data_IF_274142595702
#
_entry.id   IF_274142595702
#
_cell.length_a   1.000
_cell.length_b   1.000
_cell.length_c   1.000
_cell.angle_alpha   90.00
_cell.angle_beta   90.00
_cell.angle_gamma   90.00
#
_symmetry.space_group_name_H-M   'P 1'
#
loop_
_entity.id
_entity.type
_entity.pdbx_description
1 polymer ?
#
# COMPACT_ATOMS: atom_id res chain seq x y z
N UNK A 1 8.09 -26.31 -33.03
CA UNK A 1 7.65 -24.62 -34.66
C UNK A 1 9.32 -23.69 -34.05
N UNK A 2 9.53 -23.51 -35.16
CA UNK A 2 10.90 -22.17 -35.01
C UNK A 2 10.06 -21.39 -33.89
N UNK A 3 10.69 -20.73 -33.20
CA UNK A 3 10.24 -19.23 -32.20
C UNK A 3 9.95 -18.48 -32.93
N UNK A 4 10.74 -18.00 -33.85
CA UNK A 4 10.15 -16.74 -35.24
C UNK A 4 9.06 -17.22 -35.58
N UNK A 5 8.57 -18.32 -35.72
CA UNK A 5 7.59 -18.57 -36.73
C UNK A 5 6.44 -18.84 -35.73
N UNK A 6 6.81 -19.10 -34.40
CA UNK A 6 5.62 -19.41 -33.56
C UNK A 6 5.37 -17.61 -32.94
N UNK A 7 6.37 -16.80 -33.09
CA UNK A 7 5.94 -15.12 -32.82
C UNK A 7 4.98 -14.50 -34.25
N UNK A 8 5.52 -14.95 -35.52
CA UNK A 8 5.24 -14.42 -37.17
C UNK A 8 3.77 -14.97 -36.58
N UNK A 9 3.23 -16.10 -36.39
CA UNK A 9 1.58 -16.82 -36.70
C UNK A 9 0.96 -15.99 -35.62
N UNK A 10 1.87 -15.92 -34.06
CA UNK A 10 0.62 -15.44 -33.08
C UNK A 10 0.35 -13.79 -33.68
N UNK A 11 1.40 -13.12 -34.36
CA UNK A 11 1.44 -11.44 -34.79
C UNK A 11 0.18 -11.30 -35.72
N UNK A 12 0.26 -12.69 -36.87
CA UNK A 12 -0.81 -12.48 -37.65
C UNK A 12 -2.33 -12.78 -37.22
N UNK A 13 -2.09 -14.38 -36.13
CA UNK A 13 -3.56 -14.12 -35.95
C UNK A 13 -4.11 -13.04 -34.49
N UNK A 14 -3.32 -12.28 -33.74
CA UNK A 14 -3.26 -11.32 -33.06
C UNK A 14 -4.21 -9.99 -34.09
N UNK A 15 -2.92 -9.71 -34.91
CA UNK A 15 -4.10 -8.09 -35.67
C UNK A 15 -4.37 -8.97 -37.04
N UNK A 16 -4.56 -10.04 -37.68
CA UNK A 16 -5.87 -10.49 -38.29
C UNK A 16 -6.68 -10.56 -37.79
N UNK A 17 -7.20 -11.12 -36.19
CA UNK A 17 -8.06 -11.37 -35.42
C UNK A 17 -8.78 -10.06 -35.09
N UNK A 18 -8.26 -8.98 -35.10
CA UNK A 18 -8.55 -7.34 -34.71
C UNK A 18 -8.98 -6.61 -35.45
N UNK A 19 -8.34 -6.89 -37.00
CA UNK A 19 -8.92 -6.73 -38.36
C UNK A 19 -10.14 -7.38 -38.32
N UNK A 20 -10.29 -8.56 -38.85
CA UNK A 20 -11.77 -9.14 -38.60
C UNK A 20 -12.22 -8.95 -38.02
N UNK A 21 -12.31 -8.85 -36.73
CA UNK A 21 -13.43 -8.56 -35.77
C UNK A 21 -14.38 -7.13 -36.47
N UNK A 22 -13.09 -6.02 -36.56
CA UNK A 22 -13.15 -4.94 -36.58
C UNK A 22 -14.23 -4.79 -38.29
N UNK A 23 -13.89 -5.27 -39.03
CA UNK A 23 -14.35 -5.69 -40.68
C UNK A 23 -15.94 -6.52 -40.56
N UNK A 24 -16.19 -7.32 -40.12
CA UNK A 24 -17.11 -8.32 -40.19
C UNK A 24 -17.84 -7.67 -39.30
N UNK A 25 -17.68 -6.98 -37.75
CA UNK A 25 -18.83 -6.60 -36.42
C UNK A 25 -19.63 -5.32 -37.35
N UNK A 26 -18.59 -4.46 -38.09
CA UNK A 26 -19.30 -3.37 -38.89
C UNK A 26 -19.94 -3.54 -39.95
N UNK A 27 -19.43 -4.73 -41.41
CA UNK A 27 -20.40 -5.09 -42.24
C UNK A 27 -21.72 -6.15 -41.70
N UNK A 28 -21.56 -6.76 -39.99
CA UNK A 28 -22.73 -7.23 -39.90
C UNK A 28 -23.66 -5.95 -39.21
N UNK A 29 -23.37 -5.49 -38.41
CA UNK A 29 -24.19 -4.36 -37.59
C UNK A 29 -24.84 -3.23 -38.82
N UNK A 30 -23.97 -2.66 -39.52
CA UNK A 30 -24.32 -1.75 -41.03
C UNK A 30 -25.65 -2.73 -41.92
N UNK A 31 -24.85 -4.10 -42.19
CA UNK A 31 -25.91 -4.42 -43.39
C UNK A 31 -26.98 -5.75 -42.91
N UNK A 32 -26.60 -6.36 -42.23
CA UNK A 32 -27.62 -7.34 -41.10
C UNK A 32 -28.38 -6.59 -40.17
N UNK A 33 -28.02 -6.00 -39.28
CA UNK A 33 -28.91 -5.40 -38.29
C UNK A 33 -29.96 -4.13 -38.18
N UNK A 34 -28.62 -3.38 -38.55
CA UNK A 34 -29.05 -1.86 -39.07
C UNK A 34 -28.74 -1.49 -40.26
N UNK A 35 -29.81 -2.19 -41.66
CA UNK A 35 -29.27 -1.95 -42.38
C UNK A 35 -29.81 0.04 -42.91
N UNK A 36 -28.66 0.79 -43.65
CA UNK A 36 -28.80 2.06 -43.85
C UNK A 36 -29.97 2.25 -44.95
N UNK A 37 -30.71 1.59 -45.00
CA UNK A 37 -31.54 1.81 -46.19
C UNK A 37 -33.01 1.81 -46.07
N UNK A 38 -33.55 1.87 -46.60
CA UNK A 38 -35.09 1.95 -45.99
C UNK A 38 -35.75 3.27 -45.45
N UNK A 39 -37.28 2.80 -45.11
CA UNK A 39 -38.03 4.16 -44.65
C UNK A 39 -37.25 4.42 -43.32
N UNK A 40 -37.15 3.81 -42.49
CA UNK A 40 -36.25 3.65 -41.35
C UNK A 40 -34.57 3.87 -41.34
N UNK A 41 -33.84 4.07 -42.50
CA UNK A 41 -32.62 4.66 -42.55
C UNK A 41 -31.82 5.49 -41.43
N UNK A 42 -32.53 6.06 -41.32
CA UNK A 42 -31.93 7.42 -40.28
C UNK A 42 -32.09 6.73 -38.64
N UNK A 43 -32.99 6.27 -38.44
CA UNK A 43 -33.16 5.69 -36.84
C UNK A 43 -32.28 4.26 -36.99
N UNK A 44 -31.94 3.80 -38.11
CA UNK A 44 -30.98 3.02 -38.34
C UNK A 44 -29.31 3.28 -38.18
N UNK A 45 -29.27 3.88 -38.73
CA UNK A 45 -28.12 4.62 -38.05
C UNK A 45 -27.84 5.13 -37.15
N UNK A 46 -28.09 6.28 -36.43
CA UNK A 46 -28.70 6.04 -34.86
C UNK A 46 -28.20 5.00 -34.40
N UNK A 47 -29.17 3.89 -34.43
CA UNK A 47 -28.61 3.08 -33.70
C UNK A 47 -27.26 2.13 -33.65
N UNK A 48 -26.98 1.69 -34.89
CA UNK A 48 -25.74 1.68 -35.45
C UNK A 48 -24.60 2.55 -34.40
N UNK A 49 -24.62 3.79 -34.65
CA UNK A 49 -23.78 4.44 -33.63
C UNK A 49 -23.69 4.24 -32.82
N UNK A 50 -24.72 3.87 -32.11
CA UNK A 50 -24.99 3.67 -30.41
C UNK A 50 -24.42 2.25 -29.79
N UNK A 51 -24.52 1.04 -30.68
CA UNK A 51 -24.09 0.36 -30.57
C UNK A 51 -22.51 -0.15 -30.63
N UNK A 52 -22.53 0.20 -31.91
CA UNK A 52 -20.80 0.33 -32.31
C UNK A 52 -19.56 0.02 -31.12
N UNK A 53 -19.82 1.30 -30.81
CA UNK A 53 -18.71 1.17 -29.69
C UNK A 53 -18.56 0.21 -28.95
N UNK A 54 -20.12 -0.27 -28.32
CA UNK A 54 -20.06 -1.63 -27.13
C UNK A 54 -19.33 -2.84 -27.80
N UNK A 55 -19.80 -2.76 -29.04
CA UNK A 55 -19.65 -4.25 -30.06
C UNK A 55 -18.03 -3.88 -29.66
N UNK A 56 -16.94 -3.29 -30.08
CA UNK A 56 -15.39 -2.88 -30.48
C UNK A 56 -15.20 -3.54 -28.47
N UNK A 57 -15.59 -2.78 -27.84
CA UNK A 57 -15.63 -2.85 -26.30
C UNK A 57 -16.02 -4.33 -26.07
N UNK A 58 -16.29 -4.80 -26.67
CA UNK A 58 -16.44 -6.27 -25.67
C UNK A 58 -16.04 -7.23 -25.84
N UNK A 59 -14.40 -7.62 -26.51
CA UNK A 59 -13.52 -8.73 -26.52
C UNK A 59 -12.63 -8.11 -25.08
N UNK A 60 -12.78 -6.63 -24.75
CA UNK A 60 -12.08 -6.58 -23.94
C UNK A 60 -13.24 -6.67 -22.61
N UNK A 61 -13.85 -5.98 -22.69
CA UNK A 61 -14.89 -6.40 -21.35
C UNK A 61 -15.02 -7.79 -21.08
N UNK A 62 -14.82 -8.44 -21.67
CA UNK A 62 -15.47 -10.01 -22.02
C UNK A 62 -14.10 -10.90 -21.20
N UNK A 63 -12.90 -10.43 -21.66
CA UNK A 63 -11.71 -10.93 -21.31
C UNK A 63 -11.37 -10.48 -20.12
N UNK A 64 -11.49 -8.87 -19.33
CA UNK A 64 -11.70 -8.29 -18.12
C UNK A 64 -12.65 -9.18 -17.14
N UNK A 65 -14.02 -9.18 -17.93
CA UNK A 65 -15.51 -10.07 -16.84
C UNK A 65 -14.26 -11.12 -16.74
N UNK A 66 -13.81 -12.49 -17.43
CA UNK A 66 -13.50 -13.08 -17.20
C UNK A 66 -12.20 -13.51 -16.50
N UNK A 67 -11.52 -12.58 -16.56
CA UNK A 67 -10.61 -13.13 -15.67
C UNK A 67 -9.77 -12.35 -14.30
N UNK A 68 -10.43 -10.99 -14.34
CA UNK A 68 -11.02 -10.31 -12.97
C UNK A 68 -12.05 -10.20 -12.80
N UNK A 69 -13.37 -10.29 -13.40
CA UNK A 69 -14.93 -10.76 -12.76
C UNK A 69 -15.33 -11.84 -12.15
N UNK A 70 -15.11 -12.76 -12.91
CA UNK A 70 -15.46 -14.04 -12.28
C UNK A 70 -14.66 -14.61 -10.96
N UNK A 71 -12.74 -14.46 -11.30
CA UNK A 71 -12.51 -14.45 -9.74
C UNK A 71 -12.57 -14.09 -8.53
N UNK A 72 -13.38 -12.66 -8.68
CA UNK A 72 -14.05 -12.35 -7.72
C UNK A 72 -15.52 -12.98 -6.68
N UNK A 73 -16.13 -13.19 -7.83
CA UNK A 73 -17.09 -13.77 -7.74
C UNK A 73 -17.00 -15.21 -7.00
N UNK A 74 -16.04 -16.11 -7.50
CA UNK A 74 -15.72 -17.09 -7.34
C UNK A 74 -14.99 -17.26 -5.80
N UNK A 75 -14.61 -16.39 -5.53
CA UNK A 75 -13.18 -16.37 -4.39
C UNK A 75 -14.69 -16.20 -3.08
N UNK A 76 -15.77 -15.53 -3.05
CA UNK A 76 -16.91 -15.05 -3.10
C UNK A 76 -17.81 -16.54 -2.64
N UNK A 77 -17.97 -16.94 -3.31
CA UNK A 77 -18.33 -18.56 -3.54
C UNK A 77 -17.85 -19.58 -2.88
N UNK A 78 -16.01 -19.48 -2.74
CA UNK A 78 -14.90 -20.01 -1.96
C UNK A 78 -15.35 -19.66 -0.48
N UNK A 79 -14.99 -18.60 -0.33
CA UNK A 79 -15.67 -18.17 1.40
C UNK A 79 -16.96 -18.68 1.92
N UNK A 80 -17.63 -18.82 1.47
CA UNK A 80 -19.38 -19.31 2.02
C UNK A 80 -19.33 -20.92 1.70
N UNK A 81 -18.16 -21.77 0.91
CA UNK A 81 -18.40 -23.18 0.71
C UNK A 81 -16.89 -24.15 1.74
N UNK A 82 -16.97 -25.03 1.74
CA UNK A 82 -15.84 -25.71 2.61
C UNK A 82 -15.61 -26.81 1.35
N UNK A 83 -14.47 -27.06 1.08
CA UNK A 83 -13.82 -28.03 0.30
C UNK A 83 -14.18 -29.07 0.51
N UNK A 84 -13.30 -29.80 2.23
CA UNK A 84 -13.33 -30.77 2.79
C UNK A 84 -15.56 -31.63 2.31
N UNK A 85 -15.97 -30.96 2.51
CA UNK A 85 -17.19 -31.34 2.66
C UNK A 85 -17.84 -31.42 1.23
N UNK A 86 -16.86 -31.54 0.43
CA UNK A 86 -17.60 -32.17 -1.24
C UNK A 86 -17.52 -30.39 -2.00
N UNK A 87 -17.17 -29.75 -1.40
CA UNK A 87 -17.88 -28.15 -1.98
C UNK A 87 -19.35 -27.76 -0.80
N UNK A 88 -19.89 -28.11 -0.06
CA UNK A 88 -20.74 -27.68 0.66
C UNK A 88 -21.04 -26.12 0.88
N UNK A 89 -22.55 -25.87 1.07
CA UNK A 89 -22.38 -24.60 1.74
C UNK A 89 -22.59 -24.43 2.94
N UNK A 90 -21.36 -23.36 3.70
CA UNK A 90 -21.25 -23.60 4.51
C UNK A 90 -21.56 -22.15 5.31
N UNK A 91 -21.96 -21.57 4.54
CA UNK A 91 -22.08 -19.63 5.16
C UNK A 91 -21.25 -19.12 5.34
N UNK A 92 -21.40 -19.13 6.94
CA UNK A 92 -20.33 -17.86 7.35
C UNK A 92 -19.25 -18.58 8.00
N UNK A 93 -19.08 -20.10 8.43
CA UNK A 93 -18.27 -20.53 9.01
C UNK A 93 -16.85 -20.51 8.87
N UNK A 94 -16.26 -20.35 7.78
CA UNK A 94 -15.34 -20.01 7.30
C UNK A 94 -15.12 -18.52 8.22
N UNK A 95 -15.96 -17.57 7.98
CA UNK A 95 -15.74 -16.40 8.83
C UNK A 95 -15.53 -16.36 10.50
N UNK A 96 -16.45 -17.63 10.70
CA UNK A 96 -15.88 -17.61 12.15
C UNK A 96 -14.69 -18.47 12.49
N UNK A 97 -14.38 -19.45 12.04
CA UNK A 97 -13.10 -20.27 12.14
C UNK A 97 -11.89 -18.55 12.08
N UNK A 98 -11.69 -18.19 11.05
CA UNK A 98 -11.35 -16.91 10.53
C UNK A 98 -10.62 -16.11 11.90
N UNK A 99 -12.05 -15.50 12.67
CA UNK A 99 -12.05 -14.56 13.56
C UNK A 99 -11.88 -15.33 14.45
N UNK A 100 -12.26 -16.78 14.97
CA UNK A 100 -11.28 -17.52 15.97
C UNK A 100 -10.06 -17.74 16.32
N UNK A 101 -8.77 -17.40 14.98
CA UNK A 101 -7.72 -17.46 15.13
C UNK A 101 -6.85 -16.17 15.53
N UNK A 102 -5.70 -16.79 16.33
CA UNK A 102 -4.75 -15.42 16.67
C UNK A 102 -4.32 -14.63 15.71
N UNK A 103 -3.75 -15.56 14.53
CA UNK A 103 -3.09 -15.18 13.76
C UNK A 103 -3.72 -14.25 12.68
N UNK A 104 -5.30 -14.13 12.60
CA UNK A 104 -5.93 -13.23 12.04
C UNK A 104 -5.99 -11.92 12.52
N UNK A 105 -6.21 -12.14 14.13
CA UNK A 105 -6.07 -10.63 14.60
C UNK A 105 -4.16 -9.79 14.49
N UNK A 106 -3.48 -10.93 14.50
CA UNK A 106 -1.96 -10.30 14.39
C UNK A 106 -1.93 -9.76 13.35
N UNK A 107 -2.65 -10.21 12.33
CA UNK A 107 -2.26 -9.87 10.96
C UNK A 107 -3.16 -8.34 10.26
N UNK A 108 -4.25 -8.41 11.22
CA UNK A 108 -5.43 -7.02 11.17
C UNK A 108 -4.66 -6.16 11.43
N UNK A 109 -4.02 -6.14 13.22
CA UNK A 109 -3.40 -5.02 13.78
C UNK A 109 -2.21 -4.94 12.92
N UNK A 110 -1.11 -5.05 12.38
CA UNK A 110 -0.33 -4.74 11.66
C UNK A 110 -0.40 -5.10 10.61
N UNK A 111 -1.60 -5.18 9.87
CA UNK A 111 -2.04 -4.23 8.34
C UNK A 111 -2.01 -2.94 8.82
N UNK A 112 -2.87 -2.31 10.13
CA UNK A 112 -3.23 -0.88 10.32
C UNK A 112 -2.07 -0.22 10.72
N UNK A 113 -0.71 -0.53 11.50
CA UNK A 113 0.25 -0.38 11.74
C UNK A 113 0.95 0.28 10.47
N UNK A 114 1.09 -0.61 9.61
CA UNK A 114 1.52 -0.65 8.45
C UNK A 114 0.81 0.53 7.38
N UNK A 115 -0.83 0.55 7.62
CA UNK A 115 -1.05 1.61 6.91
C UNK A 115 -0.82 2.81 7.26
N UNK A 116 -0.42 3.04 8.80
CA UNK A 116 -0.08 4.06 9.24
C UNK A 116 0.88 4.54 9.10
N UNK A 117 1.80 3.64 9.44
CA UNK A 117 2.93 4.23 9.21
C UNK A 117 4.03 4.64 8.41
N UNK A 118 3.87 3.21 7.05
CA UNK A 118 4.72 3.41 6.01
C UNK A 118 4.17 4.77 5.12
N UNK A 119 2.45 4.97 4.41
CA UNK A 119 2.55 6.35 3.90
C UNK A 119 3.32 7.20 4.88
N UNK A 120 2.92 7.66 6.21
CA UNK A 120 3.45 8.52 6.44
C UNK A 120 5.14 9.08 6.25
N UNK A 121 5.53 7.78 7.01
CA UNK A 121 7.70 8.06 6.74
C UNK A 121 7.71 8.32 5.05
N UNK A 122 6.75 7.63 4.09
CA UNK A 122 7.60 7.24 2.93
C UNK A 122 6.94 8.88 2.23
N UNK A 123 5.85 9.51 2.40
CA UNK A 123 5.94 10.58 2.25
C UNK A 123 6.42 11.51 2.36
N UNK A 124 7.03 11.60 3.84
CA UNK A 124 7.63 12.59 4.70
C UNK A 124 8.93 13.13 4.49
N UNK A 125 10.04 11.38 4.01
CA UNK A 125 11.01 11.57 3.54
C UNK A 125 10.75 11.80 1.99
N UNK A 126 10.03 11.31 1.18
CA UNK A 126 9.79 11.52 0.11
C UNK A 126 9.99 13.61 -0.05
N UNK A 127 8.72 14.13 0.78
CA UNK A 127 9.28 15.22 0.65
C UNK A 127 10.28 16.12 1.13
N UNK A 128 10.92 15.45 2.18
CA UNK A 128 11.79 15.76 2.72
C UNK A 128 13.42 16.01 1.92
N UNK A 129 13.74 15.22 1.23
CA UNK A 129 14.36 14.75 -0.29
C UNK A 129 14.15 15.72 -1.40
N UNK A 130 12.97 15.54 -1.89
CA UNK A 130 12.35 16.40 -2.77
C UNK A 130 13.20 18.06 -2.95
N UNK A 131 12.35 18.53 -1.25
CA UNK A 131 13.22 20.00 -0.97
C UNK A 131 14.77 20.24 -1.08
N UNK A 132 15.00 19.00 -0.62
CA UNK A 132 16.39 19.29 -0.20
C UNK A 132 17.34 19.17 -1.56
N UNK A 133 16.88 18.22 -2.53
CA UNK A 133 17.61 17.85 -3.72
C UNK A 133 17.30 19.00 -4.63
N UNK A 134 16.25 19.60 -4.32
CA UNK A 134 15.94 20.89 -5.60
C UNK A 134 17.12 22.31 -5.50
N UNK A 135 17.86 22.00 -4.36
CA UNK A 135 18.72 22.91 -3.53
C UNK A 135 20.24 22.58 -3.95
N UNK A 136 20.48 21.74 -4.49
CA UNK A 136 21.96 20.70 -4.19
C UNK A 136 22.08 20.69 -5.98
N UNK A 137 23.29 21.29 -6.23
CA UNK A 137 23.92 21.42 -7.80
C UNK A 137 23.37 20.35 -8.81
N UNK A 138 24.08 18.75 -7.78
CA UNK A 138 24.13 18.13 -8.29
C UNK A 138 22.76 17.01 -8.00
N UNK A 139 21.81 17.54 -7.59
CA UNK A 139 20.39 16.79 -7.91
C UNK A 139 19.57 16.28 -8.30
N UNK A 140 20.31 16.05 -9.39
CA UNK A 140 19.67 15.58 -10.93
C UNK A 140 20.17 13.87 -10.39
N UNK A 141 21.41 13.65 -9.86
CA UNK A 141 21.94 12.69 -9.92
C UNK A 141 21.27 12.00 -8.62
N UNK A 142 21.03 13.17 -7.28
CA UNK A 142 20.89 12.51 -6.01
C UNK A 142 19.15 11.82 -6.55
N UNK A 143 18.50 12.61 -6.90
CA UNK A 143 17.28 12.16 -7.61
C UNK A 143 17.26 10.63 -8.25
N UNK A 144 18.00 10.55 -9.03
CA UNK A 144 17.73 9.35 -9.74
C UNK A 144 18.56 8.03 -8.75
N UNK A 145 19.50 8.23 -8.15
CA UNK A 145 20.50 7.51 -7.00
C UNK A 145 18.90 7.08 -6.22
N UNK A 146 17.99 7.92 -5.55
CA UNK A 146 17.12 7.75 -4.48
C UNK A 146 16.51 6.92 -4.90
N UNK A 147 15.46 7.17 -6.43
CA UNK A 147 14.45 6.34 -7.44
C UNK A 147 14.70 4.91 -7.60
N UNK A 148 16.10 5.01 -7.83
CA UNK A 148 16.68 3.34 -8.28
C UNK A 148 16.14 2.27 -7.64
N UNK A 149 15.65 2.19 -6.66
CA UNK A 149 15.22 0.96 -5.76
C UNK A 149 13.94 0.70 -6.00
N UNK A 150 13.22 1.58 -6.99
CA UNK A 150 11.31 1.50 -7.29
C UNK A 150 11.97 0.34 -8.58
N UNK A 151 12.93 0.55 -9.47
CA UNK A 151 13.27 -0.33 -10.42
C UNK A 151 13.65 -2.17 -9.65
N UNK A 152 13.42 -2.31 -8.65
CA UNK A 152 13.92 -3.52 -7.96
C UNK A 152 12.57 -4.31 -7.15
N UNK A 153 11.81 -5.48 -8.03
CA UNK A 153 11.13 -6.28 -7.38
C UNK A 153 10.75 -6.14 -5.84
N UNK A 154 9.93 -6.13 -5.16
CA UNK A 154 9.54 -6.19 -3.29
C UNK A 154 10.74 -7.17 -2.91
N UNK A 155 10.45 -8.46 -3.55
CA UNK A 155 11.33 -9.77 -3.07
C UNK A 155 12.46 -9.34 -3.26
N UNK A 156 13.25 -8.67 -4.30
CA UNK A 156 14.39 -8.53 -4.55
C UNK A 156 15.13 -8.15 -3.32
N UNK A 157 14.56 -6.98 -3.56
CA UNK A 157 14.27 -5.56 -1.91
C UNK A 157 14.81 -6.16 -0.41
N UNK A 158 13.54 -7.02 -0.29
CA UNK A 158 13.66 -8.16 0.62
C UNK A 158 14.78 -8.76 0.86
N UNK A 159 15.47 -9.57 0.15
CA UNK A 159 16.55 -10.40 -0.32
C UNK A 159 17.88 -9.62 0.31
N UNK A 160 17.90 -8.43 -0.33
CA UNK A 160 19.39 -7.64 -0.04
C UNK A 160 19.15 -6.64 1.47
N UNK A 161 17.94 -6.74 1.76
CA UNK A 161 17.81 -6.27 3.10
C UNK A 161 17.99 -7.62 4.10
N UNK A 162 17.46 -8.95 4.03
CA UNK A 162 17.70 -9.65 4.50
C UNK A 162 19.34 -10.01 4.56
N UNK A 163 20.44 -9.93 3.83
CA UNK A 163 21.33 -10.08 4.42
C UNK A 163 22.09 -8.84 4.81
N UNK A 164 21.51 -7.40 4.87
CA UNK A 164 21.73 -6.33 5.73
C UNK A 164 21.53 -6.63 7.55
N UNK A 165 20.51 -7.72 7.47
CA UNK A 165 20.08 -7.49 8.93
C UNK A 165 20.67 -9.27 8.95
N UNK A 166 21.41 -9.97 8.42
CA UNK A 166 22.12 -11.34 8.48
C UNK A 166 22.94 -11.02 9.64
N UNK A 167 22.70 -12.30 10.53
CA UNK A 167 23.24 -12.77 11.88
C UNK A 167 24.40 -13.82 11.67
N UNK A 168 25.26 -13.75 11.87
CA UNK A 168 26.38 -14.81 11.68
C UNK A 168 26.73 -15.14 13.54
N UNK A 169 27.00 -16.23 13.59
CA UNK A 169 28.03 -16.77 15.08
C UNK A 169 28.94 -15.65 15.35
N UNK A 170 29.23 -15.25 16.64
CA UNK A 170 29.99 -14.26 17.04
C UNK A 170 32.09 -14.28 16.20
N UNK A 171 31.84 -16.06 16.57
CA UNK A 171 33.24 -16.54 15.89
C UNK A 171 33.77 -16.22 14.46
N UNK A 172 33.13 -15.72 13.62
CA UNK A 172 33.01 -15.54 12.56
C UNK A 172 32.38 -14.08 11.93
N UNK A 173 33.44 -13.75 10.75
CA UNK A 173 33.06 -11.87 10.62
C UNK A 173 31.69 -11.93 9.70
N UNK A 174 31.39 -10.91 10.28
CA UNK A 174 30.06 -10.72 10.10
C UNK A 174 29.76 -10.00 8.50
N UNK A 175 28.92 -10.79 8.15
CA UNK A 175 28.45 -9.88 6.26
C UNK A 175 27.19 -8.92 6.30
N UNK A 176 26.52 -9.30 7.77
CA UNK A 176 25.24 -8.10 7.68
C UNK A 176 25.98 -6.55 8.42
N UNK A 177 25.86 -6.24 7.20
CA UNK A 177 26.01 -4.34 7.71
C UNK A 177 25.56 -3.95 9.08
N UNK A 178 24.45 -4.33 9.11
CA UNK A 178 23.97 -4.13 10.44
C UNK A 178 24.82 -4.91 11.94
N UNK A 179 24.79 -6.06 11.83
CA UNK A 179 25.56 -6.69 12.89
C UNK A 179 27.07 -6.22 12.82
N UNK A 180 27.63 -6.25 11.41
CA UNK A 180 28.70 -5.11 11.42
C UNK A 180 29.15 -4.29 12.15
N UNK A 181 28.39 -3.38 12.28
CA UNK A 181 28.07 -1.97 12.94
C UNK A 181 28.17 -2.69 14.60
N UNK A 182 26.96 -3.38 14.63
CA UNK A 182 26.48 -3.47 15.88
C UNK A 182 27.86 -4.04 16.70
N UNK A 183 28.92 -4.80 16.34
CA UNK A 183 29.72 -5.88 16.83
C UNK A 183 30.85 -4.45 17.29
N UNK A 184 30.70 -3.87 16.57
CA UNK A 184 31.94 -2.56 17.03
C UNK A 184 31.81 -1.90 18.33
N UNK A 185 30.20 -2.26 19.22
CA UNK A 185 29.81 -1.43 20.42
C UNK A 185 29.98 -2.33 21.48
N UNK A 186 30.74 -3.49 20.98
CA UNK A 186 31.40 -4.52 22.26
C UNK A 186 30.09 -4.86 23.25
N UNK A 187 28.42 -4.27 23.58
CA UNK A 187 28.21 -4.04 24.81
C UNK A 187 28.33 -2.88 24.99
N UNK A 188 28.52 -2.04 25.16
CA UNK A 188 27.98 -0.56 25.50
C UNK A 188 27.14 0.08 25.76
N UNK A 189 27.60 1.37 26.06
CA UNK A 189 26.44 2.30 26.25
C UNK A 189 25.06 2.50 25.06
N UNK A 190 26.03 2.37 23.98
CA UNK A 190 25.34 1.98 22.56
C UNK A 190 23.76 1.39 22.59
N UNK A 191 24.39 0.00 22.94
CA UNK A 191 23.84 -1.23 23.01
C UNK A 191 22.31 -0.74 23.53
N UNK A 192 22.47 0.01 24.73
CA UNK A 192 21.33 -0.17 25.06
C UNK A 192 20.77 1.48 24.49
N UNK A 193 21.08 1.99 24.20
CA UNK A 193 21.08 3.11 23.33
C UNK A 193 19.76 2.32 21.83
N UNK A 194 20.42 1.58 21.30
CA UNK A 194 19.63 0.85 19.93
C UNK A 194 19.17 -0.06 20.88
N UNK A 195 18.97 -0.81 21.93
CA UNK A 195 17.91 -2.19 21.30
C UNK A 195 17.08 -1.59 22.76
N UNK A 196 16.96 -0.17 23.30
CA UNK A 196 16.12 0.36 24.38
C UNK A 196 15.41 1.76 23.67
N UNK A 197 16.59 2.60 24.15
CA UNK A 197 15.97 3.97 24.20
C UNK A 197 15.42 4.45 22.92
N UNK A 198 16.00 4.21 21.97
CA UNK A 198 15.75 4.50 20.57
C UNK A 198 14.21 3.80 20.17
N UNK A 199 14.00 2.33 19.95
CA UNK A 199 12.61 2.05 20.36
C UNK A 199 11.44 2.86 21.46
N UNK A 200 12.47 3.04 22.94
CA UNK A 200 11.00 3.81 23.36
C UNK A 200 10.95 4.99 23.01
N UNK A 201 11.76 6.07 22.68
CA UNK A 201 11.51 7.25 22.12
C UNK A 201 10.32 6.96 20.99
N UNK A 202 11.11 6.33 19.76
CA UNK A 202 10.26 5.90 18.41
C UNK A 202 8.71 5.67 18.77
N UNK A 203 8.59 4.92 19.55
CA UNK A 203 7.02 4.38 20.02
C UNK A 203 6.73 5.91 21.27
N UNK A 204 7.26 6.39 21.94
CA UNK A 204 6.43 7.42 22.88
C UNK A 204 6.10 8.15 21.89
N UNK A 205 7.24 8.72 20.89
CA UNK A 205 6.82 9.95 19.92
C UNK A 205 5.07 9.79 19.08
N UNK A 206 5.29 8.23 18.68
CA UNK A 206 4.15 7.93 18.03
C UNK A 206 3.15 7.81 19.22
N UNK A 207 3.16 7.40 20.16
CA UNK A 207 1.74 7.61 21.33
C UNK A 207 1.63 8.90 21.48
N UNK A 208 2.26 9.99 21.56
CA UNK A 208 2.12 10.93 21.25
C UNK A 208 1.76 11.93 20.36
N UNK A 209 1.68 11.40 19.53
CA UNK A 209 1.25 11.98 17.90
C UNK A 209 -0.07 11.65 18.31
N UNK A 210 -0.29 10.56 17.88
CA UNK A 210 -1.88 9.40 17.91
C UNK A 210 -2.53 9.80 19.55
N UNK A 211 -2.14 9.95 20.28
CA UNK A 211 -2.62 10.55 21.45
C UNK A 211 -3.42 11.68 21.15
N UNK A 212 -2.37 12.86 20.45
CA UNK A 212 -2.69 14.47 20.12
C UNK A 212 -3.73 14.51 18.87
N UNK A 213 -3.75 13.57 18.23
CA UNK A 213 -4.78 13.65 17.53
C UNK A 213 -5.96 12.99 17.45
N UNK A 214 -6.20 11.58 18.61
CA UNK A 214 -7.16 10.88 19.48
C UNK A 214 -7.99 12.85 20.53
N UNK A 215 -6.84 13.63 20.90
CA UNK A 215 -7.65 14.24 21.96
C UNK A 215 -8.24 15.47 20.81
N UNK A 216 -7.47 15.53 19.99
CA UNK A 216 -8.48 16.90 18.65
C UNK A 216 -9.79 16.63 18.37
N UNK A 217 -9.63 14.97 17.97
CA UNK A 217 -10.89 14.71 17.60
C UNK A 217 -12.05 14.39 18.49
N UNK A 218 -11.59 13.87 19.85
CA UNK A 218 -12.52 13.51 21.21
C UNK A 218 -13.08 14.80 21.68
N UNK A 219 -12.19 16.10 21.53
CA UNK A 219 -12.51 17.41 21.81
C UNK A 219 -14.02 18.11 20.63
N UNK A 220 -13.34 18.05 19.29
CA UNK A 220 -14.26 18.16 18.50
C UNK A 220 -15.46 17.20 18.25
N UNK A 221 -15.82 16.15 19.14
CA UNK A 221 -16.88 15.68 18.99
C UNK A 221 -17.69 16.06 20.39
N UNK A 222 -17.09 16.79 21.32
CA UNK A 222 -17.71 17.45 22.85
C UNK A 222 -18.07 19.05 22.54
N UNK A 223 -17.26 19.58 21.78
CA UNK A 223 -17.78 21.19 21.84
C UNK A 223 -19.13 21.52 21.39
N UNK A 224 -19.95 21.99 22.42
CA UNK A 224 -21.10 22.29 22.03
C UNK A 224 -21.28 23.48 21.03
N UNK A 225 -22.08 23.86 19.88
CA UNK A 225 -22.49 24.77 18.88
C UNK A 225 -21.97 24.45 17.47
N UNK A 226 -21.18 23.24 17.30
CA UNK A 226 -20.52 23.43 15.53
C UNK A 226 -21.78 22.59 15.31
N UNK A 227 -22.70 22.49 13.94
CA UNK A 227 -23.43 21.86 13.56
C UNK A 227 -23.10 20.47 13.01
N UNK A 228 -22.76 19.09 13.89
CA UNK A 228 -22.66 18.12 13.56
C UNK A 228 -23.16 17.60 12.57
N UNK A 229 -22.51 16.84 11.52
CA UNK A 229 -22.97 15.62 10.45
C UNK A 229 -22.55 14.82 11.37
N UNK A 230 -23.58 13.92 11.32
CA UNK A 230 -23.62 12.32 12.23
C UNK A 230 -22.74 11.84 11.47
N UNK A 231 -22.34 11.54 10.04
CA UNK A 231 -21.27 10.70 9.45
C UNK A 231 -19.53 11.54 10.10
N UNK A 232 -19.86 12.37 9.94
CA UNK A 232 -18.68 13.30 10.64
C UNK A 232 -17.97 12.64 12.05
N UNK A 233 -19.30 13.01 12.80
CA UNK A 233 -18.90 12.18 14.27
C UNK A 233 -18.89 11.19 14.77
N UNK A 234 -19.25 9.88 13.83
CA UNK A 234 -19.18 8.61 13.91
C UNK A 234 -17.71 8.52 13.37
N UNK A 235 -17.32 8.93 12.04
CA UNK A 235 -16.12 8.76 11.70
C UNK A 235 -14.87 9.24 12.63
N UNK A 236 -15.08 10.45 13.38
CA UNK A 236 -14.24 10.92 14.61
C UNK A 236 -14.76 9.78 15.76
N UNK A 237 -15.39 9.32 16.22
CA UNK A 237 -15.67 8.48 17.20
C UNK A 237 -14.50 7.00 16.93
N UNK A 238 -14.64 6.45 15.12
CA UNK A 238 -13.57 5.33 14.88
C UNK A 238 -12.42 5.92 15.58
N UNK A 239 -12.13 7.31 15.00
CA UNK A 239 -10.58 7.22 15.08
C UNK A 239 -10.56 7.77 16.54
N UNK A 240 -11.19 8.12 17.38
CA UNK A 240 -10.82 8.32 18.92
C UNK A 240 -10.47 6.70 19.41
N UNK A 241 -11.24 5.88 19.21
CA UNK A 241 -11.04 4.46 19.65
C UNK A 241 -10.18 3.85 19.14
N UNK A 242 -9.68 3.71 17.47
CA UNK A 242 -8.52 3.29 17.16
C UNK A 242 -7.01 3.80 17.38
N UNK A 243 -7.56 4.89 17.85
CA UNK A 243 -6.17 5.69 18.25
C UNK A 243 -5.72 5.52 19.32
N UNK A 244 -6.94 5.70 20.29
CA UNK A 244 -6.69 4.98 22.03
C UNK A 244 -6.12 3.53 22.00
N UNK A 245 -6.54 2.71 21.03
CA UNK A 245 -5.88 1.36 21.17
C UNK A 245 -4.58 1.65 20.28
N UNK A 246 -4.73 2.52 19.64
CA UNK A 246 -2.97 2.53 18.89
C UNK A 246 -2.13 3.00 20.18
N UNK A 247 -2.34 3.91 21.06
CA UNK A 247 -1.73 4.43 21.88
C UNK A 247 -1.21 3.58 22.70
N UNK A 248 -2.47 2.43 23.59
CA UNK A 248 -2.35 1.70 24.34
C UNK A 248 -1.62 0.42 23.57
N UNK A 249 -1.32 0.03 22.45
CA UNK A 249 -0.92 -0.78 21.98
C UNK A 249 1.06 -0.48 21.99
N UNK A 250 1.57 0.88 21.84
CA UNK A 250 2.51 1.36 22.07
C UNK A 250 2.81 2.00 23.12
N UNK A 251 2.15 1.92 24.44
CA UNK A 251 2.44 1.53 25.88
C UNK A 251 2.92 0.12 26.18
N UNK A 252 2.11 -0.44 25.59
CA UNK A 252 2.41 -2.41 25.42
C UNK A 252 3.90 -2.56 25.26
N UNK A 253 4.07 -1.95 24.23
CA UNK A 253 5.44 -2.13 22.74
C UNK A 253 6.48 -1.75 24.00
N UNK A 254 6.71 -0.64 24.47
CA UNK A 254 7.63 -0.04 25.63
C UNK A 254 8.02 -1.05 26.53
N UNK A 255 7.19 -1.13 26.77
CA UNK A 255 6.69 -1.98 28.32
C UNK A 255 7.37 -3.61 27.77
N UNK A 256 7.16 -3.99 26.33
CA UNK A 256 7.81 -5.16 25.88
C UNK A 256 9.00 -5.05 25.59
N UNK A 257 9.42 -3.78 24.84
CA UNK A 257 10.98 -3.40 24.84
C UNK A 257 11.93 -3.35 26.33
N UNK A 258 11.49 -2.74 27.20
CA UNK A 258 12.13 -3.18 28.44
C UNK A 258 11.76 -4.74 29.05
N UNK A 259 10.70 -5.61 29.25
CA UNK A 259 11.37 -6.76 29.79
C UNK A 259 11.80 -7.84 29.09
N UNK A 260 12.02 -7.60 27.40
CA UNK A 260 12.35 -8.92 26.35
C UNK A 260 13.77 -8.86 27.03
N UNK A 261 14.39 -10.44 27.86
CA UNK A 261 16.10 -10.05 27.98
C UNK A 261 16.42 -10.34 26.32
N UNK A 262 17.67 -9.39 26.50
CA UNK A 262 18.23 -9.27 25.15
C UNK A 262 19.78 -9.43 25.59
N UNK A 263 20.53 -9.95 25.14
CA UNK A 263 21.87 -10.32 25.04
C UNK A 263 23.03 -9.35 24.57
N UNK A 264 23.52 -8.31 25.17
CA UNK A 264 24.27 -7.05 24.31
C UNK A 264 26.01 -7.61 23.69
N UNK A 265 25.99 -7.22 23.33
CA UNK A 265 27.62 -7.37 22.89
C UNK A 265 27.83 -8.78 21.71
N UNK A 266 26.57 -9.26 21.56
CA UNK A 266 26.52 -10.57 20.28
C UNK A 266 26.20 -10.47 19.42
N UNK A 267 26.10 -10.93 18.31
CA UNK A 267 25.33 -10.92 17.33
C UNK A 267 24.00 -11.07 17.59
N UNK A 268 23.00 -9.80 16.77
CA UNK A 268 21.16 -10.02 17.24
C UNK A 268 20.42 -10.58 15.77
N UNK A 269 19.52 -11.35 15.93
CA UNK A 269 18.93 -11.56 14.68
C UNK A 269 17.81 -10.81 14.83
N UNK A 270 18.24 -9.28 14.13
CA UNK A 270 17.12 -8.53 14.41
C UNK A 270 15.74 -8.65 13.50
N UNK A 271 15.74 -9.65 12.85
CA UNK A 271 13.50 -10.17 12.39
C UNK A 271 13.18 -10.55 13.49
N UNK A 272 14.06 -11.25 14.56
CA UNK A 272 13.07 -11.93 15.09
C UNK A 272 13.26 -11.43 16.74
N UNK A 273 13.64 -10.25 16.93
CA UNK A 273 13.55 -9.03 18.31
C UNK A 273 11.76 -8.57 18.07
N UNK A 274 11.10 -8.29 18.96
CA UNK A 274 9.73 -7.40 19.10
C UNK A 274 10.22 -5.80 19.13
N UNK A 275 9.33 -5.22 18.38
CA UNK A 275 9.39 -3.80 17.35
C UNK A 275 10.49 -3.71 16.13
N UNK A 276 11.21 -4.31 16.28
CA UNK A 276 12.51 -4.28 15.72
C UNK A 276 12.07 -5.36 14.43
N UNK A 277 11.51 -6.20 14.19
CA UNK A 277 11.42 -7.32 13.23
C UNK A 277 10.36 -6.39 12.12
N UNK A 278 8.95 -5.92 12.99
CA UNK A 278 7.96 -5.05 11.94
C UNK A 278 8.65 -3.92 11.34
N UNK A 279 9.18 -3.08 12.23
CA UNK A 279 9.61 -1.75 12.04
C UNK A 279 10.99 -1.79 11.03
N UNK A 280 11.75 -3.16 10.86
CA UNK A 280 12.93 -3.26 9.65
C UNK A 280 12.36 -3.87 8.17
N UNK A 281 10.61 -4.81 8.12
CA UNK A 281 10.39 -4.90 7.21
C UNK A 281 9.35 -3.31 6.81
N UNK A 282 9.04 -2.77 7.25
CA UNK A 282 8.59 -1.45 7.09
C UNK A 282 9.70 -0.03 6.32
N UNK A 283 10.71 -0.16 6.92
CA UNK A 283 11.86 0.23 6.33
C UNK A 283 12.03 0.07 5.08
N UNK A 284 11.83 -1.47 4.81
CA UNK A 284 12.42 -1.32 2.82
C UNK A 284 11.46 -0.90 2.83
N UNK A 285 10.14 -1.14 2.41
CA UNK A 285 8.86 -0.33 1.79
C UNK A 285 9.25 1.05 2.01
N UNK A 286 9.32 1.73 3.02
CA UNK A 286 9.84 3.35 2.64
C UNK A 286 10.75 3.38 2.17
N UNK A 287 11.95 2.33 1.74
CA UNK A 287 12.84 2.89 1.25
C UNK A 287 12.80 2.87 -0.39
N UNK A 288 12.27 1.62 -0.48
CA UNK A 288 11.21 1.45 -2.13
C UNK A 288 10.24 2.72 -2.33
N UNK A 289 9.70 3.59 -1.76
CA UNK A 289 8.07 4.13 -1.95
C UNK A 289 9.01 5.81 -1.65
N UNK A 290 9.78 5.88 -0.86
CA UNK A 290 10.33 7.11 -0.76
C UNK A 290 11.19 7.39 -1.38
N UNK A 291 11.63 6.95 -3.06
CA UNK A 291 12.10 7.08 -4.54
C UNK A 291 10.63 8.31 -5.34
N UNK A 292 9.56 6.89 -4.96
CA UNK A 292 8.65 7.23 -5.56
C UNK A 292 7.57 8.87 -5.43
N UNK A 293 7.69 8.85 -3.80
CA UNK A 293 7.28 10.19 -3.41
C UNK A 293 7.78 11.29 -3.50
N UNK A 294 9.18 11.02 -3.72
CA UNK A 294 10.32 12.26 -4.11
C UNK A 294 10.07 12.99 -5.23
N UNK A 295 9.98 11.74 -6.41
CA UNK A 295 9.78 11.90 -8.18
C UNK A 295 8.09 13.12 -7.93
N UNK A 296 7.31 12.41 -7.41
CA UNK A 296 6.11 13.14 -7.47
C UNK A 296 5.61 14.40 -7.37
N UNK A 297 6.52 14.39 -5.46
CA UNK A 297 6.22 16.07 -5.04
C UNK A 297 7.54 17.11 -5.33
N UNK A 298 8.40 16.55 -5.62
CA UNK A 298 9.35 17.49 -6.38
C UNK A 298 9.25 17.84 -7.75
N UNK A 299 8.12 17.42 -8.60
CA UNK A 299 6.69 18.12 -9.53
C UNK A 299 6.02 18.73 -9.02
N UNK A 300 5.63 18.52 -7.74
CA UNK A 300 4.46 19.33 -7.36
C UNK A 300 5.12 20.76 -6.86
N UNK A 301 6.46 20.77 -6.10
CA UNK A 301 7.00 21.81 -5.50
C UNK A 301 7.62 22.63 -6.14
N UNK A 302 7.95 22.77 -8.01
CA UNK A 302 8.13 23.07 -8.56
C UNK A 302 7.38 24.33 -9.27
N UNK A 303 5.91 23.51 -9.28
CA UNK A 303 4.64 23.98 -9.45
C UNK A 303 4.76 25.40 -8.70
N UNK A 304 4.96 25.48 -7.47
CA UNK A 304 4.35 26.79 -6.96
C UNK A 304 5.32 28.15 -7.06
N UNK A 305 3.89 28.87 -7.89
CA UNK A 305 4.63 30.53 -7.81
C UNK A 305 5.77 31.12 -7.09
N UNK A 306 6.87 31.55 -7.95
CA UNK A 306 8.08 32.23 -6.62
C UNK A 306 7.70 33.20 -6.52
N UNK A 307 6.87 33.94 -6.98
CA UNK A 307 6.28 35.02 -5.90
C UNK A 307 5.63 35.03 -4.91
N UNK A 308 4.54 33.83 -4.31
CA UNK A 308 4.20 33.59 -3.62
C UNK A 308 5.42 33.27 -2.56
N UNK A 309 5.91 32.86 -2.58
CA UNK A 309 7.62 32.78 -1.79
C UNK A 309 8.24 33.81 -1.52
N UNK A 310 8.54 35.09 -2.38
CA UNK A 310 9.05 36.16 -2.06
C UNK A 310 7.97 37.13 -1.49
N UNK A 311 7.16 37.05 -1.19
CA UNK A 311 5.88 37.54 -1.08
C UNK A 311 6.40 37.46 0.38
N UNK A 312 6.03 36.06 0.99
CA UNK A 312 6.16 35.69 2.56
C UNK A 312 7.72 35.78 3.03
N UNK A 313 8.71 35.72 1.99
CA UNK A 313 10.09 36.46 2.62
C UNK A 313 10.15 37.73 3.17
N UNK A 314 9.72 38.77 2.50
CA UNK A 314 8.75 40.28 2.08
C UNK A 314 7.99 40.58 3.68
N UNK A 315 7.50 39.81 4.03
CA UNK A 315 6.52 39.42 5.10
C UNK A 315 6.94 38.99 6.35
N UNK A 316 8.74 38.35 5.97
CA UNK A 316 9.20 38.32 7.21
C UNK A 316 9.37 36.67 8.24
N UNK A 317 8.41 36.17 7.26
CA UNK A 317 8.40 34.52 7.29
C UNK A 317 9.45 33.81 7.13
N UNK A 318 10.00 32.84 8.11
CA UNK A 318 11.44 31.67 8.64
C UNK A 318 10.88 30.67 7.15
N UNK A 319 11.76 29.71 6.92
CA UNK A 319 12.00 29.16 6.14
C UNK A 319 10.74 28.01 6.11
N UNK A 320 10.70 27.91 7.52
CA UNK A 320 10.16 26.39 8.22
C UNK A 320 8.63 26.69 8.04
N UNK A 321 8.06 28.03 8.38
CA UNK A 321 6.74 28.73 7.92
C UNK A 321 6.67 29.04 6.38
N UNK A 322 7.36 28.89 5.55
CA UNK A 322 7.17 29.06 4.20
C UNK A 322 7.02 27.86 3.93
N UNK A 323 7.95 26.34 4.69
CA UNK A 323 7.81 25.32 4.08
C UNK A 323 5.89 24.88 4.61
N UNK A 324 5.81 24.54 5.83
CA UNK A 324 4.64 24.29 6.70
C UNK A 324 3.79 24.98 6.25
N UNK A 325 3.47 26.18 5.99
CA UNK A 325 2.01 27.03 5.91
C UNK A 325 1.80 27.50 4.75
N UNK A 326 3.09 27.58 3.40
CA UNK A 326 2.87 28.40 2.65
C UNK A 326 2.90 26.66 1.15
N UNK A 327 4.21 26.37 1.38
CA UNK A 327 4.31 25.28 0.25
C UNK A 327 3.74 23.96 0.61
N UNK A 328 3.41 23.12 1.66
CA UNK A 328 2.84 22.40 1.78
C UNK A 328 1.00 22.39 1.81
N UNK A 329 0.85 23.19 1.93
CA UNK A 329 -0.83 23.44 1.98
C UNK A 329 -0.98 23.67 0.48
N UNK A 330 -0.36 23.95 -0.37
CA UNK A 330 -0.33 24.13 -2.00
C UNK A 330 -0.63 23.09 -2.72
N UNK A 331 0.59 21.80 -2.18
CA UNK A 331 1.00 20.87 -3.28
C UNK A 331 -0.16 19.41 -2.14
N UNK A 332 -0.90 20.11 -1.36
CA UNK A 332 -1.95 18.84 -0.37
C UNK A 332 -2.66 18.23 -1.63
N UNK A 333 -2.77 18.78 -2.54
CA UNK A 333 -3.59 17.87 -3.44
C UNK A 333 -2.38 16.19 -3.76
N UNK A 334 -1.43 17.02 -4.29
CA UNK A 334 0.09 15.72 -4.58
C UNK A 334 0.13 14.81 -3.98
N UNK A 335 0.33 15.44 -2.07
CA UNK A 335 0.47 14.92 -1.04
C UNK A 335 -0.59 13.63 -0.95
N UNK A 336 -1.81 13.93 -1.04
CA UNK A 336 -3.02 12.39 -1.01
C UNK A 336 -2.85 12.05 -1.98
N UNK A 337 -2.41 11.94 -3.03
CA UNK A 337 -2.51 11.09 -4.29
C UNK A 337 -0.88 10.16 -4.06
N UNK A 338 -0.31 10.63 -3.42
CA UNK A 338 1.03 9.79 -3.02
C UNK A 338 0.67 8.71 -1.95
N UNK A 339 0.12 9.37 -1.12
CA UNK A 339 -0.32 9.11 0.52
C UNK A 339 -1.38 7.58 0.06
N UNK A 340 -2.71 8.50 -0.86
CA UNK A 340 -3.10 6.83 -1.00
C UNK A 340 -3.00 5.57 -2.09
N UNK A 341 -1.86 6.56 -2.76
CA UNK A 341 -1.21 5.33 -3.80
C UNK A 341 -0.36 4.20 -3.25
N UNK A 342 0.12 4.56 -2.09
CA UNK A 342 1.07 4.06 -0.91
C UNK A 342 0.00 3.17 -0.04
N UNK A 343 -0.62 4.03 0.31
CA UNK A 343 -1.88 2.98 0.92
C UNK A 343 -2.61 2.06 0.52
N UNK A 344 -2.60 2.05 -1.32
CA UNK A 344 -2.93 0.99 -1.65
C UNK A 344 -1.63 0.13 -1.61
N UNK A 345 -0.88 0.01 -1.96
CA UNK A 345 0.66 -0.95 -2.36
C UNK A 345 0.76 -1.59 -0.64
N UNK A 346 0.52 -0.68 0.27
CA UNK A 346 0.58 -1.31 1.68
C UNK A 346 -0.35 -2.67 1.88
N UNK A 347 -1.64 -2.32 1.49
CA UNK A 347 -2.87 -3.40 2.04
C UNK A 347 -2.46 -4.43 2.10
N UNK A 348 -2.04 -4.91 0.25
CA UNK A 348 -1.07 -5.91 -0.66
C UNK A 348 -0.05 -6.31 -0.19
N UNK A 349 0.36 -5.76 1.24
CA UNK A 349 2.37 -5.90 1.45
C UNK A 349 1.94 -7.58 1.76
N UNK A 350 2.45 -7.81 0.89
CA UNK A 350 2.63 -9.88 1.06
C UNK A 350 4.19 -10.09 0.86
N UNK A 351 5.05 -9.70 -0.28
CA UNK A 351 6.34 -9.87 -0.60
C UNK A 351 6.96 -9.86 0.52
N UNK A 352 7.53 -8.95 0.64
CA UNK A 352 8.63 -8.29 1.86
C UNK A 352 8.31 -9.63 3.53
N UNK A 353 6.83 -9.54 3.45
CA UNK A 353 7.04 -10.60 4.83
C UNK A 353 6.91 -11.99 4.28
N UNK A 354 6.47 -11.94 3.36
CA UNK A 354 7.02 -13.72 3.12
C UNK A 354 8.41 -13.94 2.62
N UNK A 355 8.66 -13.19 2.44
CA UNK A 355 10.87 -13.62 2.34
C UNK A 355 11.65 -13.69 3.28
N UNK A 356 10.88 -12.41 3.93
CA UNK A 356 11.88 -12.26 5.01
C UNK A 356 11.78 -13.06 6.46
N UNK A 357 10.44 -13.03 6.48
CA UNK A 357 10.14 -13.80 8.28
C UNK A 357 8.97 -14.73 7.72
N UNK A 358 8.63 -14.70 6.62
CA UNK A 358 6.93 -15.53 6.46
C UNK A 358 6.42 -15.59 7.60
N UNK A 359 5.65 -14.73 8.39
CA UNK A 359 4.67 -14.12 9.13
C UNK A 359 5.05 -14.46 10.30
N UNK A 360 6.08 -15.08 10.84
CA UNK A 360 6.55 -15.82 12.00
C UNK A 360 7.39 -14.31 12.74
N UNK A 361 7.57 -14.60 14.21
CA UNK A 361 7.56 -13.49 15.38
C UNK A 361 6.89 -11.92 15.36
N UNK A 362 5.26 -12.64 15.41
CA UNK A 362 4.25 -11.58 15.27
C UNK A 362 4.57 -10.13 13.67
N UNK A 363 4.79 -10.80 12.90
CA UNK A 363 4.99 -9.69 12.01
C UNK A 363 3.59 -10.27 10.82
N UNK A 364 3.00 -10.97 11.20
CA UNK A 364 1.86 -11.72 9.82
C UNK A 364 1.48 -10.26 9.44
N UNK A 365 0.71 -10.74 8.38
CA UNK A 365 0.06 -9.70 7.52
C UNK A 365 -0.84 -10.62 6.57
N UNK A 366 -2.44 -9.79 6.64
CA UNK A 366 -3.50 -10.68 6.01
C UNK A 366 -3.17 -10.95 4.43
N UNK A 367 -2.01 -10.71 3.27
CA UNK A 367 -2.16 -11.09 2.15
C UNK A 367 -1.36 -12.40 2.68
N UNK A 368 -0.76 -12.36 3.78
CA UNK A 368 0.66 -13.51 4.25
C UNK A 368 -0.18 -14.71 4.84
N UNK A 369 -1.39 -14.19 5.62
CA UNK A 369 -2.33 -15.33 6.29
C UNK A 369 -3.15 -15.98 5.33
N UNK A 370 -3.56 -15.20 4.22
CA UNK A 370 -4.83 -15.99 2.90
C UNK A 370 -3.73 -16.63 2.20
N UNK A 371 -2.75 -16.12 2.07
CA UNK A 371 -1.62 -17.19 1.28
C UNK A 371 -1.52 -18.54 1.85
N UNK A 372 -0.83 -18.14 3.40
CA UNK A 372 -0.42 -19.54 4.19
C UNK A 372 -2.03 -20.71 4.29
N UNK A 373 -3.14 -20.06 4.51
CA UNK A 373 -4.02 -20.91 4.53
C UNK A 373 -4.52 -21.68 2.77
N UNK A 374 -4.89 -20.71 2.18
CA UNK A 374 -4.98 -21.43 0.52
C UNK A 374 -3.60 -22.36 -0.17
N UNK A 375 -2.62 -21.93 0.59
CA UNK A 375 -1.57 -22.63 -0.14
C UNK A 375 -1.08 -23.69 0.31
N UNK A 376 -0.67 -23.35 1.91
CA UNK A 376 -0.54 -24.07 2.77
C UNK A 376 -0.91 -25.53 3.47
N UNK A 377 -2.44 -24.29 4.52
CA UNK A 377 -3.10 -25.46 4.88
C UNK A 377 -4.30 -26.03 3.78
N UNK A 378 -4.25 -25.52 2.57
CA UNK A 378 -5.19 -26.23 1.57
C UNK A 378 -6.88 -25.97 1.99
N UNK A 379 -7.12 -24.96 3.16
CA UNK A 379 -8.01 -24.30 3.30
C UNK A 379 -8.58 -23.00 2.43
N UNK A 380 -9.43 -23.51 1.52
CA UNK A 380 -9.39 -22.67 0.54
C UNK A 380 -10.74 -21.56 1.16
N UNK A 381 -11.54 -22.21 2.21
CA UNK A 381 -12.44 -21.25 2.39
C UNK A 381 -12.43 -20.67 3.49
N UNK A 382 -11.60 -20.47 4.18
CA UNK A 382 -10.43 -19.55 5.60
C UNK A 382 -9.83 -18.46 4.26
N UNK A 383 -9.22 -18.79 3.07
CA UNK A 383 -8.32 -18.55 2.43
C UNK A 383 -9.27 -17.72 1.89
N UNK A 384 -10.09 -17.85 1.20
CA UNK A 384 -11.16 -16.99 0.77
C UNK A 384 -11.78 -16.24 0.77
N UNK A 385 -12.35 -16.71 2.39
CA UNK A 385 -12.81 -15.14 3.39
C UNK A 385 -11.93 -14.46 3.77
N UNK A 386 -10.47 -14.40 3.74
CA UNK A 386 -9.47 -13.82 4.37
C UNK A 386 -9.63 -12.67 3.18
N UNK A 387 -9.39 -12.82 1.73
CA UNK A 387 -9.35 -12.45 0.25
C UNK A 387 -10.48 -11.33 0.52
N UNK A 388 -12.00 -11.54 0.79
CA UNK A 388 -12.97 -10.90 0.62
C UNK A 388 -12.67 -10.01 1.97
N UNK A 389 -11.80 -10.31 2.65
CA UNK A 389 -11.55 -9.35 4.17
C UNK A 389 -10.80 -8.22 3.57
N UNK A 390 -9.73 -8.38 2.66
CA UNK A 390 -8.97 -7.42 2.13
C UNK A 390 -9.69 -6.66 1.46
N UNK A 391 -10.25 -7.27 0.28
CA UNK A 391 -10.94 -6.39 -0.48
C UNK A 391 -12.13 -5.28 -0.30
N UNK A 392 -12.83 -5.68 1.32
CA UNK A 392 -13.77 -4.59 1.84
C UNK A 392 -12.88 -3.57 2.49
N UNK A 393 -11.32 -3.95 2.92
CA UNK A 393 -10.25 -3.24 3.30
C UNK A 393 -9.72 -2.02 2.27
N UNK A 394 -9.60 -2.44 0.96
CA UNK A 394 -9.58 -1.52 -0.08
C UNK A 394 -10.23 -0.99 -0.63
N UNK A 395 -11.56 -1.61 -0.56
CA UNK A 395 -12.69 -0.88 -1.52
C UNK A 395 -12.76 0.78 -1.13
N UNK A 396 -13.23 0.97 0.47
CA UNK A 396 -13.16 2.78 0.52
C UNK A 396 -11.91 3.59 -0.40
N UNK A 397 -10.88 2.96 -0.21
CA UNK A 397 -9.74 3.87 -0.70
C UNK A 397 -9.81 3.85 -1.94
N UNK A 398 -9.73 2.77 -2.86
CA UNK A 398 -10.50 2.82 -4.45
C UNK A 398 -10.97 3.73 -4.83
N UNK A 399 -12.91 3.54 -3.88
CA UNK A 399 -13.65 4.65 -4.28
C UNK A 399 -13.32 6.20 -4.43
N UNK A 400 -12.85 6.17 -3.11
CA UNK A 400 -12.00 7.36 -2.93
C UNK A 400 -11.39 8.05 -3.90
N UNK A 401 -10.45 6.97 -4.01
CA UNK A 401 -9.12 7.44 -5.47
C UNK A 401 -9.95 8.27 -6.63
N UNK A 402 -11.19 6.87 -7.09
CA UNK A 402 -11.93 7.12 -8.28
C UNK A 402 -12.48 8.58 -8.27
N UNK A 403 -13.06 8.83 -6.87
CA UNK A 403 -14.05 10.28 -7.10
C UNK A 403 -12.99 11.46 -7.03
N UNK A 404 -11.52 11.51 -6.76
CA UNK A 404 -10.94 12.45 -6.69
C UNK A 404 -10.10 12.68 -8.31
N UNK A 405 -9.98 11.47 -9.15
CA UNK A 405 -9.49 11.29 -9.92
C UNK A 405 -10.60 11.83 -11.04
N UNK A 406 -11.97 11.88 -11.42
CA UNK A 406 -12.99 12.51 -11.66
C UNK A 406 -13.42 13.77 -11.51
N UNK A 407 -12.91 14.81 -10.44
CA UNK A 407 -12.87 15.69 -10.21
C UNK A 407 -11.90 16.82 -10.48
N UNK A 408 -10.36 16.31 -10.72
CA UNK A 408 -9.51 16.68 -11.64
C UNK A 408 -9.72 16.58 -13.30
N UNK A 409 -10.59 15.99 -13.97
CA UNK A 409 -11.23 15.82 -14.89
C UNK A 409 -11.92 16.71 -15.44
N UNK A 410 -12.80 17.23 -14.63
CA UNK A 410 -13.39 18.44 -14.53
C UNK A 410 -13.27 20.28 -14.46
#
# INVERSE_FOLDING_TARGET
MNPALQGLITVLLGVGGCVGYFYFSNQILDRVIFPAKGPNAGDNINRANQVRPWLFLFPAIFALGLYLGYPVFETLRLSLTDRAQGGAFVGLANYSQMMAEPKFWEAIRNNMLWLIVVPAASTAFGLLVAQLTDRIAWGNIAKSLIFMPMAISFVGASVIFKLIYDARPADVPQIGVMNAIWMSFEGGPMSILMLRILPTIILAAFAGIVGYVVYLSARAIIEPGRQKSVGMSLLRAVVVVGGAWLVWLSLKSILGVWTVELAYGVPQQWLTIPFWNSFFLMVVLIWIQTGFAMVILSAALRGIPEETIEAAVIDGANPFDIFFRIKVPQIMGTIMVVWTTITLVVLKVFDIVFAMTNGQWETQVLANYMYDKLFRANDWGVGSASAIVIMLLVTPILVWNVYQARKEMR
#
